data_IF_308552299984
#
_entry.id   IF_308552299984
#
_cell.length_a   1.000
_cell.length_b   1.000
_cell.length_c   1.000
_cell.angle_alpha   90.00
_cell.angle_beta   90.00
_cell.angle_gamma   90.00
#
_symmetry.space_group_name_H-M   'P 1'
#
loop_
_entity.id
_entity.type
_entity.pdbx_description
1 polymer ?
#
# COMPACT_ATOMS: atom_id res chain seq x y z
N UNK A 1 -46.32 55.19 -41.69
CA UNK A 1 -44.26 55.45 -40.89
C UNK A 1 -44.89 55.05 -40.02
N UNK A 2 -44.83 54.02 -39.55
CA UNK A 2 -44.82 53.17 -38.27
C UNK A 2 -43.30 52.54 -37.82
N UNK A 3 -43.42 53.21 -36.05
CA UNK A 3 -42.82 52.95 -34.86
C UNK A 3 -42.23 51.34 -34.97
N UNK A 4 -41.18 51.27 -34.39
CA UNK A 4 -40.68 49.82 -33.93
C UNK A 4 -38.95 49.99 -33.63
N UNK A 5 -39.05 50.99 -32.50
CA UNK A 5 -37.78 50.52 -31.31
C UNK A 5 -37.86 48.88 -31.18
N UNK A 6 -36.40 48.38 -31.85
CA UNK A 6 -36.09 47.64 -31.43
C UNK A 6 -35.33 47.55 -30.31
N UNK A 7 -36.20 47.25 -29.32
CA UNK A 7 -35.17 47.02 -27.65
C UNK A 7 -33.83 45.79 -28.05
N UNK A 8 -32.92 46.24 -27.58
CA UNK A 8 -32.02 45.12 -27.45
C UNK A 8 -32.06 44.36 -26.34
N UNK A 9 -33.07 43.07 -26.83
CA UNK A 9 -33.27 41.67 -25.78
C UNK A 9 -31.41 41.35 -25.69
N UNK A 10 -31.04 41.78 -24.32
CA UNK A 10 -29.81 41.45 -23.15
C UNK A 10 -30.39 39.59 -23.17
N UNK A 11 -30.22 38.91 -23.49
CA UNK A 11 -30.64 37.63 -22.88
C UNK A 11 -29.69 38.10 -21.96
N UNK A 12 -30.97 38.68 -20.58
CA UNK A 12 -30.26 37.88 -19.03
C UNK A 12 -30.10 36.49 -18.19
N UNK A 13 -29.24 36.09 -18.90
CA UNK A 13 -28.98 34.43 -18.62
C UNK A 13 -28.39 34.69 -17.96
N UNK A 14 -29.02 35.04 -16.57
CA UNK A 14 -28.65 34.48 -15.21
C UNK A 14 -27.72 33.01 -14.96
N UNK A 15 -26.69 32.98 -15.65
CA UNK A 15 -25.81 31.70 -15.31
C UNK A 15 -26.24 31.90 -14.16
N UNK A 16 -26.94 30.51 -13.67
CA UNK A 16 -27.21 29.56 -12.58
C UNK A 16 -25.98 28.93 -12.47
N UNK A 17 -25.45 29.17 -11.83
CA UNK A 17 -24.02 29.25 -10.78
C UNK A 17 -23.93 27.74 -10.68
N UNK A 18 -23.64 26.71 -11.11
CA UNK A 18 -24.13 25.32 -10.69
C UNK A 18 -23.17 25.03 -9.46
N UNK A 19 -23.95 24.97 -8.18
CA UNK A 19 -23.41 24.83 -6.94
C UNK A 19 -22.34 23.80 -6.82
N UNK A 20 -21.26 24.30 -6.68
CA UNK A 20 -19.95 23.39 -6.77
C UNK A 20 -20.65 22.07 -6.08
N UNK A 21 -20.42 21.18 -7.23
CA UNK A 21 -20.73 19.43 -6.75
C UNK A 21 -20.76 18.92 -5.37
N UNK A 22 -21.70 19.21 -4.51
CA UNK A 22 -21.19 18.45 -3.12
C UNK A 22 -20.77 16.96 -3.41
N UNK A 23 -19.38 17.16 -3.35
CA UNK A 23 -18.69 15.14 -3.56
C UNK A 23 -19.59 14.63 -2.38
N UNK A 24 -20.65 13.31 -2.49
CA UNK A 24 -20.99 12.82 -1.34
C UNK A 24 -19.16 12.66 -0.31
N UNK A 25 -19.39 12.58 0.40
CA UNK A 25 -17.97 11.82 1.73
C UNK A 25 -18.21 10.42 1.66
N UNK A 26 -17.33 9.78 0.71
CA UNK A 26 -16.99 8.24 0.25
C UNK A 26 -16.90 7.98 1.84
N UNK A 27 -17.79 7.29 2.31
CA UNK A 27 -17.93 6.53 3.48
C UNK A 27 -17.07 4.82 3.67
N UNK A 28 -15.99 5.49 4.19
CA UNK A 28 -14.49 4.20 4.29
C UNK A 28 -15.44 3.04 4.31
N UNK A 29 -15.06 1.84 4.25
CA UNK A 29 -15.90 0.26 4.43
C UNK A 29 -15.05 -0.09 5.76
N UNK A 30 -15.03 -0.59 6.38
CA UNK A 30 -14.53 -1.56 7.45
C UNK A 30 -13.51 -2.36 6.74
N UNK A 31 -13.66 -2.79 5.86
CA UNK A 31 -13.00 -3.71 5.20
C UNK A 31 -11.31 -3.28 4.63
N UNK A 32 -11.79 -2.04 3.96
CA UNK A 32 -10.35 -1.19 3.92
C UNK A 32 -9.70 -0.75 4.62
N UNK A 33 -10.57 -0.56 5.62
CA UNK A 33 -9.54 -0.30 7.07
C UNK A 33 -8.65 -1.77 7.61
N UNK A 34 -9.54 -2.48 7.39
CA UNK A 34 -8.72 -4.17 7.69
C UNK A 34 -7.71 -4.38 7.17
N UNK A 35 -7.66 -4.27 6.12
CA UNK A 35 -6.77 -4.86 4.71
C UNK A 35 -5.83 -3.44 4.82
N UNK A 36 -6.15 -2.16 5.26
CA UNK A 36 -4.51 -1.49 5.60
C UNK A 36 -4.22 -1.97 6.83
N UNK A 37 -4.57 -2.20 7.72
CA UNK A 37 -4.14 -2.63 9.07
C UNK A 37 -3.22 -4.19 8.98
N UNK A 38 -3.88 -5.03 7.91
CA UNK A 38 -3.12 -6.02 7.93
C UNK A 38 -2.15 -5.88 6.92
N UNK A 39 -1.94 -5.06 5.45
CA UNK A 39 -0.81 -4.89 5.13
C UNK A 39 0.62 -4.21 6.24
N UNK A 40 -0.18 -3.40 6.93
CA UNK A 40 0.78 -2.89 7.68
C UNK A 40 1.42 -3.79 8.89
N UNK A 41 0.62 -4.22 9.59
CA UNK A 41 1.33 -6.04 10.05
C UNK A 41 1.96 -6.08 9.53
N UNK A 42 1.60 -7.09 8.31
CA UNK A 42 2.28 -8.21 7.19
C UNK A 42 3.91 -7.40 7.03
N UNK A 43 3.87 -6.34 6.39
CA UNK A 43 5.25 -5.53 6.66
C UNK A 43 5.81 -5.32 7.74
N UNK A 44 5.56 -5.37 9.09
CA UNK A 44 6.26 -5.27 10.27
C UNK A 44 6.65 -6.29 10.47
N UNK A 45 6.34 -7.35 10.20
CA UNK A 45 6.79 -9.15 10.54
C UNK A 45 7.58 -9.36 9.30
N UNK A 46 7.27 -9.00 8.28
CA UNK A 46 8.08 -9.28 7.09
C UNK A 46 9.51 -8.82 7.25
N UNK A 47 9.51 -7.16 7.89
CA UNK A 47 10.92 -6.75 7.98
C UNK A 47 11.45 -7.60 9.32
N UNK A 48 10.54 -7.76 10.21
CA UNK A 48 11.07 -9.11 11.48
C UNK A 48 12.13 -9.93 11.34
N UNK A 49 11.14 -11.08 10.19
CA UNK A 49 11.72 -11.78 9.74
C UNK A 49 12.63 -11.92 8.55
N UNK A 50 13.29 -10.89 7.76
CA UNK A 50 14.54 -10.38 7.19
C UNK A 50 15.62 -9.94 8.62
N UNK A 51 15.26 -9.04 9.28
CA UNK A 51 16.11 -8.96 9.94
C UNK A 51 16.73 -10.17 11.13
N UNK A 52 15.53 -11.06 11.36
CA UNK A 52 15.96 -12.19 12.46
C UNK A 52 17.02 -13.35 11.72
N UNK A 53 16.49 -13.55 10.10
CA UNK A 53 17.57 -14.45 9.27
C UNK A 53 18.72 -13.69 8.73
N UNK A 54 18.91 -12.21 8.92
CA UNK A 54 19.98 -11.60 9.07
C UNK A 54 21.23 -11.94 10.03
N UNK A 55 20.24 -11.45 11.15
CA UNK A 55 21.25 -12.20 12.26
C UNK A 55 21.87 -13.29 12.50
N UNK A 56 20.85 -14.29 11.95
CA UNK A 56 21.33 -15.76 12.35
C UNK A 56 22.51 -16.22 11.23
N UNK A 57 22.36 -15.47 9.87
CA UNK A 57 23.29 -15.40 8.93
C UNK A 57 24.71 -14.79 9.34
N UNK A 58 24.73 -13.62 10.28
CA UNK A 58 26.17 -13.05 10.30
C UNK A 58 26.74 -13.41 11.90
N UNK A 59 25.91 -13.71 12.60
CA UNK A 59 26.53 -14.54 14.03
C UNK A 59 27.36 -15.58 13.63
N UNK A 60 27.61 -16.30 12.74
CA UNK A 60 28.74 -17.12 12.18
C UNK A 60 30.07 -16.45 12.20
N UNK A 61 29.91 -15.31 11.53
CA UNK A 61 31.30 -14.62 11.23
C UNK A 61 31.61 -12.72 12.27
N UNK A 62 30.31 -12.93 12.51
CA UNK A 62 30.58 -11.36 13.06
C UNK A 62 31.35 -11.21 14.86
N UNK A 63 32.40 -10.07 14.65
CA UNK A 63 33.01 -10.46 16.01
C UNK A 63 31.85 -9.88 17.40
N UNK A 64 32.06 -10.52 18.67
CA UNK A 64 30.93 -10.16 19.33
C UNK A 64 31.50 -8.57 19.79
N UNK A 65 32.13 -7.64 19.53
CA UNK A 65 32.27 -6.40 19.70
C UNK A 65 31.31 -5.69 19.62
N UNK A 66 30.16 -5.81 18.87
CA UNK A 66 28.84 -5.40 18.51
C UNK A 66 27.70 -5.84 19.52
N UNK A 67 26.86 -4.60 20.42
CA UNK A 67 26.10 -4.55 20.98
C UNK A 67 24.63 -5.74 20.31
N UNK A 68 23.88 -6.10 20.90
CA UNK A 68 22.72 -6.78 20.05
C UNK A 68 21.60 -5.80 19.13
N UNK A 69 21.53 -4.85 19.78
CA UNK A 69 20.61 -3.34 19.38
C UNK A 69 21.04 -2.60 18.11
N UNK A 70 22.94 -2.74 17.62
CA UNK A 70 23.88 -2.18 16.97
C UNK A 70 23.36 -3.15 15.91
N UNK A 71 23.72 -4.86 16.12
CA UNK A 71 23.61 -6.14 15.17
C UNK A 71 22.17 -5.43 14.11
N UNK A 72 21.02 -5.28 15.36
CA UNK A 72 19.46 -5.37 14.58
C UNK A 72 19.97 -4.05 13.84
N UNK A 73 20.43 -3.07 14.18
CA UNK A 73 20.09 -1.74 13.22
C UNK A 73 20.98 -1.54 11.96
N UNK A 74 22.44 -2.49 12.25
CA UNK A 74 23.30 -2.81 10.69
C UNK A 74 22.22 -3.49 9.60
N UNK A 75 21.57 -4.67 10.27
CA UNK A 75 20.67 -6.01 9.92
C UNK A 75 20.10 -5.18 9.07
N UNK A 76 18.76 -4.16 9.82
CA UNK A 76 17.56 -3.29 8.94
C UNK A 76 18.30 -2.08 8.00
N UNK A 77 19.17 -1.97 8.65
CA UNK A 77 19.77 -1.33 7.16
C UNK A 77 20.38 -1.45 6.22
N UNK A 78 20.58 -2.59 6.44
CA UNK A 78 20.83 -3.74 5.28
C UNK A 78 20.03 -3.95 3.99
N UNK A 79 18.88 -4.83 5.13
CA UNK A 79 17.86 -4.99 3.92
C UNK A 79 16.96 -3.60 3.90
N UNK A 80 17.01 -2.27 4.38
CA UNK A 80 16.36 -1.62 4.02
C UNK A 80 17.12 -0.91 2.84
N UNK A 81 18.46 -1.25 2.21
CA UNK A 81 18.90 -0.67 1.16
C UNK A 81 19.10 -1.39 0.28
N UNK A 82 17.67 -2.56 0.24
CA UNK A 82 17.58 -3.24 -0.79
C UNK A 82 16.82 -3.17 -1.64
N UNK A 83 16.81 -2.61 -3.21
CA UNK A 83 15.81 -1.93 -4.07
C UNK A 83 14.81 -2.82 -4.10
N UNK A 84 14.47 -3.88 -3.83
CA UNK A 84 13.65 -5.08 -3.98
C UNK A 84 12.57 -4.63 -2.12
N UNK A 85 13.47 -3.94 -1.47
CA UNK A 85 12.84 -3.75 -0.23
C UNK A 85 12.51 -2.38 -0.14
N UNK A 86 13.17 -1.57 -0.57
CA UNK A 86 12.46 -0.29 -0.74
C UNK A 86 11.41 0.18 -1.55
N UNK A 87 11.31 -0.65 -2.80
CA UNK A 87 9.81 -0.49 -3.39
C UNK A 87 8.69 -1.23 -2.71
N UNK A 88 9.09 -1.98 -2.65
CA UNK A 88 8.03 -3.11 -1.24
C UNK A 88 7.30 -1.82 -0.35
N UNK A 89 8.45 -1.07 0.37
CA UNK A 89 7.93 -0.40 1.63
C UNK A 89 7.39 1.20 0.73
N UNK A 90 7.79 1.60 0.29
CA UNK A 90 7.24 2.95 -0.58
C UNK A 90 6.43 2.51 -0.93
N UNK A 91 5.53 1.52 -1.84
CA UNK A 91 4.56 1.11 -2.21
C UNK A 91 3.29 0.82 -1.40
N UNK A 92 3.95 0.17 -0.60
CA UNK A 92 2.94 -0.02 1.02
C UNK A 92 2.79 0.88 1.68
N UNK A 93 3.50 1.86 1.70
CA UNK A 93 3.14 2.96 2.64
C UNK A 93 2.28 3.96 1.58
N UNK A 94 2.48 4.06 0.04
CA UNK A 94 1.47 4.82 -0.42
C UNK A 94 0.14 4.19 -0.54
N UNK A 95 0.15 2.93 -0.75
CA UNK A 95 -0.99 2.21 -0.56
C UNK A 95 -1.91 2.30 0.54
N UNK A 96 -1.47 2.33 2.40
CA UNK A 96 -1.61 2.90 3.33
C UNK A 96 -2.46 3.64 3.70
N UNK A 97 -1.38 5.30 3.01
CA UNK A 97 -1.88 6.56 3.10
C UNK A 97 -2.98 6.98 2.12
N UNK A 98 -3.05 6.38 0.80
CA UNK A 98 -3.94 6.57 0.00
C UNK A 98 -5.60 5.74 -0.06
N UNK A 99 -4.95 4.52 1.00
CA UNK A 99 -6.62 3.41 0.81
C UNK A 99 -7.33 4.51 2.29
N UNK A 100 -6.48 4.52 3.19
CA UNK A 100 -6.94 5.29 4.42
C UNK A 100 -7.53 6.93 3.63
N UNK A 101 -7.16 7.66 2.83
CA UNK A 101 -8.12 8.72 2.31
C UNK A 101 -8.75 8.25 1.09
N UNK A 102 -9.27 6.76 0.73
CA UNK A 102 -10.34 6.67 -0.08
C UNK A 102 -9.36 7.29 -1.68
N UNK A 103 -8.10 7.25 -1.79
CA UNK A 103 -7.49 8.28 -3.35
C UNK A 103 -7.44 7.14 -4.04
N UNK A 104 -7.96 7.46 -5.74
CA UNK A 104 -7.30 6.61 -6.94
C UNK A 104 -6.12 6.24 -6.80
N UNK A 105 -4.87 6.73 -6.23
CA UNK A 105 -2.82 6.57 -6.24
C UNK A 105 -3.46 5.33 -5.40
N UNK A 106 -3.64 5.62 -4.30
CA UNK A 106 -4.11 4.45 -2.89
C UNK A 106 -4.13 3.34 -3.48
N UNK A 107 -5.65 2.94 -4.62
CA UNK A 107 -5.79 1.74 -4.89
C UNK A 107 -5.01 1.05 -5.72
N UNK A 108 -3.99 1.90 -6.84
CA UNK A 108 -2.76 1.80 -7.64
C UNK A 108 -1.72 1.13 -7.28
N UNK A 109 -1.59 1.59 -5.88
CA UNK A 109 -0.14 1.04 -5.10
C UNK A 109 -0.57 -0.21 -4.25
N UNK A 110 -1.89 -0.16 -3.96
CA UNK A 110 -2.40 -1.46 -3.15
C UNK A 110 -2.31 -2.21 -3.84
N UNK A 111 -2.39 -2.54 -5.64
CA UNK A 111 -2.36 -3.64 -6.42
C UNK A 111 -0.78 -3.43 -6.39
N UNK A 112 0.03 -2.55 -6.55
CA UNK A 112 1.49 -2.70 -6.82
C UNK A 112 2.27 -3.13 -5.81
N UNK A 113 1.76 -3.17 -4.41
CA UNK A 113 2.45 -3.53 -3.59
C UNK A 113 2.14 -4.71 -3.17
N UNK A 114 0.74 -5.41 -3.32
CA UNK A 114 0.69 -6.50 -3.82
C UNK A 114 1.27 -7.38 -4.10
N UNK A 115 1.25 -6.95 -5.89
CA UNK A 115 1.98 -7.84 -6.39
C UNK A 115 3.89 -7.85 -6.14
N UNK A 116 4.82 -6.45 -6.12
CA UNK A 116 5.93 -6.43 -5.41
C UNK A 116 5.82 -7.62 -3.83
N UNK A 117 4.73 -7.56 -2.85
CA UNK A 117 5.16 -8.70 -2.14
C UNK A 117 4.91 -10.29 -2.44
N UNK A 118 3.91 -10.72 -3.59
CA UNK A 118 4.08 -11.78 -3.97
C UNK A 118 5.78 -12.12 -4.67
N UNK A 119 6.34 -11.04 -5.62
CA UNK A 119 7.88 -11.23 -5.79
C UNK A 119 8.45 -11.34 -4.78
N UNK A 120 8.96 -10.45 -3.79
CA UNK A 120 9.42 -10.64 -2.50
C UNK A 120 9.64 -11.84 -1.75
N UNK A 121 7.92 -12.66 -1.81
CA UNK A 121 7.50 -14.26 -1.41
C UNK A 121 8.61 -14.95 -1.92
N UNK A 122 8.00 -15.25 -3.16
CA UNK A 122 9.13 -16.17 -4.63
C UNK A 122 10.33 -15.88 -4.21
N UNK A 123 11.10 -14.62 -3.94
CA UNK A 123 12.34 -14.37 -4.07
C UNK A 123 12.96 -15.18 -2.54
N UNK A 124 12.13 -14.85 -1.62
CA UNK A 124 12.40 -15.64 -0.04
C UNK A 124 12.32 -16.97 -0.51
N UNK A 125 11.05 -18.06 -0.82
CA UNK A 125 10.84 -19.33 -1.35
C UNK A 125 11.90 -19.71 -2.32
N UNK A 126 12.81 -19.11 -3.12
CA UNK A 126 14.05 -19.47 -3.80
C UNK A 126 15.11 -19.82 -3.18
N UNK A 127 15.49 -18.44 -2.40
CA UNK A 127 16.76 -18.67 -1.23
C UNK A 127 17.05 -19.41 -0.09
N UNK A 128 15.77 -20.25 -0.18
CA UNK A 128 16.08 -20.98 0.92
C UNK A 128 15.88 -20.67 2.49
N UNK A 129 15.91 -19.57 2.84
CA UNK A 129 16.48 -18.67 4.21
C UNK A 129 15.01 -18.61 4.43
N UNK A 130 14.20 -18.92 4.51
CA UNK A 130 12.84 -18.47 5.48
C UNK A 130 12.23 -20.21 5.08
N UNK A 131 12.29 -21.01 5.12
CA UNK A 131 11.79 -21.76 4.82
C UNK A 131 12.31 -23.30 5.84
N UNK A 132 13.02 -22.46 6.83
CA UNK A 132 13.64 -23.36 8.32
C UNK A 132 12.51 -23.41 9.39
N UNK A 133 11.69 -22.36 9.51
CA UNK A 133 10.55 -22.24 10.56
C UNK A 133 9.09 -22.27 10.20
N UNK A 134 8.47 -23.46 10.88
CA UNK A 134 6.68 -23.52 10.39
C UNK A 134 6.25 -22.07 10.50
N UNK A 135 6.85 -21.03 11.68
CA UNK A 135 5.91 -19.59 11.58
C UNK A 135 5.84 -18.85 10.62
N UNK A 136 7.27 -18.86 10.26
CA UNK A 136 7.14 -18.43 8.67
C UNK A 136 6.50 -19.13 7.59
N UNK A 137 6.53 -20.23 7.96
CA UNK A 137 5.35 -21.09 6.20
C UNK A 137 4.05 -20.43 6.76
N UNK A 138 3.49 -20.79 7.69
CA UNK A 138 2.08 -20.21 7.90
C UNK A 138 2.05 -19.04 7.37
N UNK A 139 2.67 -17.62 7.95
CA UNK A 139 2.50 -16.52 7.74
C UNK A 139 2.74 -16.16 6.09
N UNK A 140 3.84 -16.91 5.35
CA UNK A 140 3.90 -16.49 4.26
C UNK A 140 2.46 -17.06 3.69
N UNK A 141 1.82 -18.41 3.38
CA UNK A 141 0.93 -19.22 3.14
C UNK A 141 -0.22 -17.91 3.63
N UNK A 142 -0.70 -17.81 4.66
CA UNK A 142 -1.81 -16.96 5.45
C UNK A 142 -1.42 -15.40 4.73
N UNK A 143 -0.69 -15.33 4.75
CA UNK A 143 -0.67 -13.78 4.01
C UNK A 143 -0.65 -13.49 2.25
N UNK A 144 -0.15 -14.63 1.52
CA UNK A 144 -0.25 -14.79 0.42
C UNK A 144 -1.98 -14.75 0.01
N UNK A 145 -3.12 -16.20 0.76
CA UNK A 145 -4.47 -15.61 0.66
C UNK A 145 -4.70 -14.61 0.59
N UNK A 146 -4.64 -13.63 1.72
CA UNK A 146 -4.50 -12.37 1.80
C UNK A 146 -4.25 -11.30 0.84
N UNK A 147 -2.77 -11.76 0.39
CA UNK A 147 -3.12 -10.57 -0.48
C UNK A 147 -3.79 -11.11 -2.21
N UNK A 148 -4.34 -12.17 -2.18
CA UNK A 148 -5.03 -12.65 -2.81
C UNK A 148 -6.87 -12.01 -2.93
N UNK A 149 -6.90 -12.09 -1.69
CA UNK A 149 -8.66 -11.96 -1.41
C UNK A 149 -8.67 -10.50 -1.44
N UNK A 150 -7.69 -9.61 -0.88
CA UNK A 150 -7.61 -7.86 -0.90
C UNK A 150 -7.65 -7.62 -2.47
N UNK A 151 -6.67 -8.11 -3.36
CA UNK A 151 -6.88 -7.83 -4.76
C UNK A 151 -7.79 -8.05 -5.44
N UNK A 152 -8.87 -8.68 -5.05
CA UNK A 152 -9.84 -9.03 -5.52
C UNK A 152 -11.21 -8.26 -5.05
N UNK A 153 -10.57 -7.93 -3.89
CA UNK A 153 -12.21 -6.67 -3.01
C UNK A 153 -11.31 -5.19 -3.47
N UNK A 154 -10.03 -5.36 -3.47
CA UNK A 154 -10.17 -3.90 -4.61
C UNK A 154 -9.90 -3.51 -5.85
N UNK A 155 -10.30 -4.60 -6.48
CA UNK A 155 -10.52 -4.72 -7.78
C UNK A 155 -11.98 -4.06 -8.41
N UNK A 156 -12.65 -5.44 -7.51
CA UNK A 156 -14.39 -5.11 -7.31
C UNK A 156 -15.17 -3.66 -7.09
N UNK A 157 -14.01 -3.29 -5.79
CA UNK A 157 -14.85 -1.74 -5.55
C UNK A 157 -13.60 -0.69 -5.89
N UNK A 158 -13.10 -0.89 -6.90
CA UNK A 158 -12.01 0.26 -7.62
C UNK A 158 -12.74 1.77 -8.20
N UNK A 159 -14.12 1.12 -8.49
CA UNK A 159 -14.75 2.55 -8.52
C UNK A 159 -15.20 3.57 -7.55
N UNK A 160 -15.13 3.12 -6.40
CA UNK A 160 -15.36 3.34 -5.35
C UNK A 160 -14.13 4.61 -4.74
N UNK A 161 -13.03 4.24 -5.76
CA UNK A 161 -11.50 5.27 -5.15
C UNK A 161 -11.31 6.57 -6.71
N UNK A 162 -12.49 6.73 -7.28
CA UNK A 162 -12.29 7.74 -8.63
C UNK A 162 -13.55 8.79 -8.26
N UNK A 163 -13.85 8.59 -7.25
CA UNK A 163 -14.97 9.53 -7.29
C UNK A 163 -14.67 10.89 -6.26
#
# INVERSE_FOLDING_TARGET
MENFSRSLFMPTDKMKVISIRHKPRIKRSSAITIIVFLQFIGWMIFLGIKIGSHLQGETSESPRIYSISSQIFLAAGKEMSQISFIWLSVASALSIIGLLHMKSWGWVFAIVSNALWIFSMAESFEKSIYLNNLFQKLFFISFLVYIFCSSIYLWTQRIRFWK
#
